data_IF_807532143703
#
_entry.id   IF_807532143703
#
_cell.length_a   1.000
_cell.length_b   1.000
_cell.length_c   1.000
_cell.angle_alpha   90.00
_cell.angle_beta   90.00
_cell.angle_gamma   90.00
#
_symmetry.space_group_name_H-M   'P 1'
#
loop_
_entity.id
_entity.type
_entity.pdbx_description
1 polymer ?
#
# COMPACT_ATOMS: atom_id res chain seq x y z
N UNK A 1 39.37 44.67 24.54
CA UNK A 1 38.36 43.67 25.34
C UNK A 1 38.19 42.28 24.65
N UNK A 2 39.01 41.32 25.31
CA UNK A 2 38.51 40.17 24.65
C UNK A 2 37.77 39.21 25.58
N UNK A 3 36.52 39.05 25.35
CA UNK A 3 35.27 38.58 26.36
C UNK A 3 36.25 37.35 26.12
N UNK A 4 36.76 36.35 26.95
CA UNK A 4 37.14 35.43 27.59
C UNK A 4 35.77 34.39 27.85
N UNK A 5 35.62 33.23 26.98
CA UNK A 5 34.68 32.81 27.45
C UNK A 5 34.63 31.66 28.57
N UNK A 6 34.01 31.16 29.28
CA UNK A 6 34.35 30.21 29.89
C UNK A 6 34.80 28.51 29.82
N UNK A 7 35.49 28.08 29.83
CA UNK A 7 36.22 26.81 28.87
C UNK A 7 35.37 25.90 28.42
N UNK A 8 34.04 25.82 29.56
CA UNK A 8 32.91 24.45 29.23
C UNK A 8 31.86 25.24 28.13
N UNK A 9 32.16 26.85 27.53
CA UNK A 9 31.11 27.03 26.26
C UNK A 9 32.00 26.81 25.23
N UNK A 10 33.19 27.09 24.96
CA UNK A 10 33.78 26.57 23.63
C UNK A 10 33.63 24.86 23.34
N UNK A 11 34.06 24.20 24.42
CA UNK A 11 33.77 23.02 24.07
C UNK A 11 31.99 22.19 24.00
N UNK A 12 30.90 23.25 24.27
CA UNK A 12 29.56 22.88 24.02
C UNK A 12 29.49 23.00 22.71
N UNK A 13 29.64 24.75 22.38
CA UNK A 13 29.52 25.01 20.66
C UNK A 13 29.98 23.81 19.95
N UNK A 14 31.44 23.89 19.72
CA UNK A 14 31.83 22.85 19.23
C UNK A 14 31.37 21.65 19.29
N UNK A 15 31.16 20.90 19.80
CA UNK A 15 29.74 19.69 20.09
C UNK A 15 28.41 19.63 19.16
N UNK A 16 27.92 20.74 19.91
CA UNK A 16 26.67 21.17 18.35
C UNK A 16 27.07 21.75 17.41
N UNK A 17 27.46 21.95 17.42
CA UNK A 17 28.18 21.94 15.65
C UNK A 17 28.54 20.36 14.82
N UNK A 18 29.17 19.78 15.38
CA UNK A 18 29.45 19.10 15.15
C UNK A 18 28.49 17.40 14.91
N UNK A 19 27.29 17.80 15.80
CA UNK A 19 26.15 16.96 15.79
C UNK A 19 25.43 17.61 14.65
N UNK A 20 25.00 18.93 14.72
CA UNK A 20 24.39 19.34 13.12
C UNK A 20 25.35 18.76 11.97
N UNK A 21 26.14 19.05 11.98
CA UNK A 21 26.88 18.56 10.73
C UNK A 21 26.97 17.16 10.12
N UNK A 22 26.95 16.32 11.20
CA UNK A 22 26.59 14.84 10.84
C UNK A 22 25.11 14.21 10.92
N UNK A 23 24.19 15.07 11.53
CA UNK A 23 22.67 15.20 11.06
C UNK A 23 23.14 15.22 9.76
N UNK A 24 22.84 16.65 9.29
CA UNK A 24 23.01 16.50 7.80
C UNK A 24 23.61 16.36 6.76
N UNK A 25 25.09 15.28 7.15
CA UNK A 25 25.39 14.53 5.95
C UNK A 25 24.77 12.68 6.48
N UNK A 26 23.81 13.13 7.39
CA UNK A 26 22.97 11.23 7.61
C UNK A 26 24.16 10.20 8.04
N UNK A 27 25.04 11.04 8.87
CA UNK A 27 26.19 9.83 9.56
C UNK A 27 25.81 9.72 10.91
N UNK A 28 25.03 10.14 11.47
CA UNK A 28 24.76 9.70 13.12
C UNK A 28 23.50 8.53 13.50
N UNK A 29 24.33 6.62 13.14
CA UNK A 29 23.29 6.17 14.09
C UNK A 29 22.67 6.04 15.42
N UNK A 30 21.91 5.48 15.78
CA UNK A 30 20.75 5.60 16.95
C UNK A 30 22.29 5.29 17.90
N UNK A 31 22.95 4.38 17.94
CA UNK A 31 23.90 3.99 19.26
C UNK A 31 24.92 5.26 19.10
N UNK A 32 25.60 6.01 18.44
CA UNK A 32 26.26 6.98 18.59
C UNK A 32 25.42 8.61 18.50
N UNK A 33 23.88 8.37 18.53
CA UNK A 33 23.42 9.40 18.95
C UNK A 33 22.73 9.62 20.34
N UNK A 34 23.00 8.41 20.87
CA UNK A 34 22.28 8.04 22.16
C UNK A 34 23.79 8.79 23.02
N UNK A 35 25.02 8.35 22.60
CA UNK A 35 26.62 8.74 23.14
C UNK A 35 26.49 10.47 22.96
N UNK A 36 26.28 10.85 22.49
CA UNK A 36 26.08 12.48 21.75
C UNK A 36 25.40 12.90 22.81
N UNK A 37 24.12 12.02 22.69
CA UNK A 37 23.15 12.74 23.39
C UNK A 37 23.75 13.13 25.22
N UNK A 38 24.40 11.35 26.16
CA UNK A 38 24.68 11.52 27.02
C UNK A 38 26.00 12.58 27.49
N UNK A 39 27.15 13.01 26.33
CA UNK A 39 27.55 14.04 26.48
C UNK A 39 27.35 14.97 26.30
N UNK A 40 26.14 15.89 25.26
CA UNK A 40 25.75 16.93 25.44
C UNK A 40 24.83 17.49 26.33
N UNK A 41 24.12 16.09 26.95
CA UNK A 41 22.71 17.04 28.29
C UNK A 41 23.69 17.42 29.45
N UNK A 42 25.25 16.94 29.56
CA UNK A 42 25.73 16.69 30.99
C UNK A 42 26.25 18.46 30.47
N UNK A 43 26.45 18.98 29.32
CA UNK A 43 27.16 20.62 29.02
C UNK A 43 25.94 21.52 28.34
N UNK A 44 24.55 21.06 28.65
CA UNK A 44 23.64 21.71 27.88
C UNK A 44 23.28 22.89 28.40
N UNK A 45 22.47 23.69 27.65
CA UNK A 45 22.13 25.20 27.80
C UNK A 45 21.17 25.01 26.88
N UNK A 46 20.52 26.80 27.19
CA UNK A 46 19.18 26.91 26.31
C UNK A 46 19.59 26.78 24.58
N UNK A 47 20.73 26.96 24.58
CA UNK A 47 21.38 27.73 22.71
C UNK A 47 21.40 25.40 22.40
N UNK A 48 21.01 24.88 23.32
CA UNK A 48 21.32 23.36 22.89
C UNK A 48 20.40 22.47 22.23
N UNK A 49 19.50 23.57 22.35
CA UNK A 49 17.90 22.95 21.76
C UNK A 49 17.97 22.15 20.10
N UNK A 50 18.69 22.98 19.46
CA UNK A 50 18.82 22.66 18.05
C UNK A 50 19.48 20.99 17.82
N UNK A 51 20.49 20.82 18.71
CA UNK A 51 21.29 19.61 18.59
C UNK A 51 20.47 18.49 19.17
N UNK A 52 20.20 18.84 20.14
CA UNK A 52 19.36 17.72 21.05
C UNK A 52 18.09 17.59 19.81
N UNK A 53 17.34 18.28 19.52
CA UNK A 53 16.37 17.66 18.55
C UNK A 53 16.94 17.02 17.41
N UNK A 54 18.30 17.32 16.50
CA UNK A 54 18.80 16.60 15.59
C UNK A 54 18.92 15.12 16.00
N UNK A 55 19.13 14.65 17.41
CA UNK A 55 19.30 14.08 18.39
C UNK A 55 18.16 12.53 18.63
N UNK A 56 17.67 13.35 19.10
CA UNK A 56 16.46 12.87 18.95
C UNK A 56 15.12 12.37 18.07
N UNK A 57 15.81 13.43 16.76
CA UNK A 57 14.83 12.71 15.73
C UNK A 57 15.40 11.43 15.04
N UNK A 58 17.08 11.34 15.30
CA UNK A 58 17.46 9.86 14.99
C UNK A 58 17.01 9.03 15.51
N UNK A 59 17.26 9.24 16.97
CA UNK A 59 16.59 8.20 17.95
C UNK A 59 15.37 7.48 17.61
N UNK A 60 14.29 8.73 17.97
CA UNK A 60 12.99 9.05 17.72
C UNK A 60 12.72 8.04 16.36
N UNK A 61 13.18 7.96 15.22
CA UNK A 61 12.81 7.01 14.16
C UNK A 61 13.23 5.63 14.33
N UNK A 62 14.04 5.12 14.98
CA UNK A 62 14.55 3.78 14.81
C UNK A 62 13.77 3.06 15.86
N UNK A 63 13.94 4.04 17.24
CA UNK A 63 13.35 3.25 18.54
C UNK A 63 12.57 4.50 19.32
N UNK A 64 10.85 4.80 19.28
CA UNK A 64 10.08 5.69 19.61
C UNK A 64 10.11 5.63 21.24
N UNK A 65 10.29 4.80 21.94
CA UNK A 65 10.20 4.50 23.05
C UNK A 65 11.48 5.50 23.98
N UNK A 66 12.54 5.04 23.35
CA UNK A 66 13.59 5.71 23.82
C UNK A 66 13.43 7.19 23.26
N UNK A 67 13.14 7.63 22.39
CA UNK A 67 12.64 9.31 22.30
C UNK A 67 12.07 9.54 23.45
N UNK A 68 10.86 9.34 23.74
CA UNK A 68 10.20 9.47 24.90
C UNK A 68 10.70 9.86 25.96
N UNK A 69 11.91 8.49 26.43
CA UNK A 69 12.65 8.46 27.57
C UNK A 69 13.62 9.98 27.87
N UNK A 70 14.38 10.21 26.53
CA UNK A 70 15.09 10.96 25.93
C UNK A 70 14.55 12.52 26.61
N UNK A 71 13.54 12.24 26.13
CA UNK A 71 12.72 13.86 26.24
C UNK A 71 12.60 14.37 27.47
N UNK A 72 12.29 13.15 28.70
CA UNK A 72 12.36 13.59 29.53
C UNK A 72 13.26 13.50 30.47
N UNK A 73 14.51 13.37 30.16
CA UNK A 73 15.89 13.75 30.34
C UNK A 73 16.29 15.25 29.98
N UNK A 74 15.72 15.96 29.16
CA UNK A 74 15.92 17.03 28.33
C UNK A 74 15.24 18.27 29.50
N UNK A 75 14.09 17.45 29.78
CA UNK A 75 12.79 18.48 30.58
C UNK A 75 13.65 18.53 32.06
N UNK A 76 14.44 17.46 32.31
CA UNK A 76 15.44 17.46 33.86
C UNK A 76 16.39 18.33 33.67
N UNK A 77 16.88 18.10 32.72
CA UNK A 77 18.44 19.13 32.82
C UNK A 77 18.14 20.86 32.20
N UNK A 78 16.65 21.17 32.24
CA UNK A 78 16.07 22.69 32.23
C UNK A 78 16.99 23.68 31.05
N UNK A 79 16.80 22.40 30.22
CA UNK A 79 16.94 22.84 28.71
C UNK A 79 15.40 22.48 28.20
N UNK A 80 14.93 24.21 27.74
CA UNK A 80 13.30 24.64 27.82
C UNK A 80 13.03 23.98 26.21
N UNK A 81 12.42 23.19 26.22
CA UNK A 81 11.48 22.56 25.10
C UNK A 81 11.39 23.42 23.76
N UNK A 82 11.70 23.11 22.45
CA UNK A 82 11.14 24.29 21.47
C UNK A 82 9.75 23.49 20.85
N UNK A 83 8.66 23.99 20.00
CA UNK A 83 8.21 23.46 19.35
C UNK A 83 8.38 22.24 18.84
N UNK A 84 9.17 22.33 18.09
CA UNK A 84 9.87 20.87 17.02
C UNK A 84 10.21 19.85 17.86
N UNK A 85 10.71 20.54 19.57
CA UNK A 85 10.66 19.47 20.59
C UNK A 85 9.65 18.92 20.83
N UNK A 86 8.57 19.00 21.28
CA UNK A 86 7.74 18.82 21.27
C UNK A 86 6.68 17.89 19.82
N UNK A 87 6.86 18.43 18.65
CA UNK A 87 6.41 17.78 17.49
C UNK A 87 7.48 15.94 17.57
N UNK A 88 8.37 16.44 18.14
CA UNK A 88 9.23 15.16 17.96
C UNK A 88 8.62 13.95 19.34
N UNK A 89 8.25 14.53 19.84
CA UNK A 89 7.59 13.89 21.31
C UNK A 89 6.24 13.41 20.82
N UNK A 90 5.53 14.13 20.16
CA UNK A 90 4.56 13.87 19.59
C UNK A 90 4.39 12.78 18.96
N UNK A 91 5.31 12.63 17.68
CA UNK A 91 5.54 11.86 16.90
C UNK A 91 5.78 10.23 17.43
N UNK A 92 7.26 10.25 18.54
CA UNK A 92 7.44 9.01 19.30
C UNK A 92 6.03 8.63 20.28
N UNK A 93 5.63 9.43 20.49
CA UNK A 93 4.49 8.97 21.86
C UNK A 93 3.21 8.17 20.87
N UNK A 94 3.12 8.68 19.83
CA UNK A 94 2.24 7.91 18.31
C UNK A 94 2.41 7.24 18.22
N UNK A 95 3.89 6.74 17.18
CA UNK A 95 4.87 5.78 17.42
C UNK A 95 4.85 4.65 18.04
N UNK A 96 4.88 5.10 19.09
CA UNK A 96 5.16 4.46 20.41
C UNK A 96 3.75 3.32 20.88
N UNK A 97 2.71 3.82 20.34
CA UNK A 97 1.13 3.54 20.45
C UNK A 97 0.70 4.03 21.95
N UNK A 98 1.72 5.18 22.72
CA UNK A 98 1.39 5.58 23.81
C UNK A 98 0.63 6.99 23.67
N UNK A 99 -1.06 7.15 22.87
CA UNK A 99 -1.82 7.78 22.84
C UNK A 99 -2.31 8.92 24.04
N UNK A 100 -2.00 8.42 25.09
CA UNK A 100 -2.33 9.32 26.37
C UNK A 100 -1.22 10.51 26.41
N UNK A 101 0.05 9.68 26.54
CA UNK A 101 1.08 10.71 26.20
C UNK A 101 1.03 11.27 25.12
N UNK A 102 0.88 11.17 23.82
CA UNK A 102 0.39 12.09 22.33
C UNK A 102 -0.34 13.27 22.84
N UNK A 103 -1.61 12.99 23.67
CA UNK A 103 -2.75 13.98 23.74
C UNK A 103 -2.61 14.92 24.95
N UNK A 104 -1.57 14.50 26.14
CA UNK A 104 -0.83 15.35 26.94
C UNK A 104 0.14 15.90 26.24
N UNK A 105 1.62 15.75 25.68
CA UNK A 105 2.45 16.36 25.04
C UNK A 105 1.63 17.18 24.02
N UNK A 106 0.58 17.17 23.76
CA UNK A 106 -0.30 18.11 22.62
C UNK A 106 -1.50 19.23 23.14
N UNK A 107 -1.66 18.85 24.54
CA UNK A 107 -2.42 20.09 25.45
C UNK A 107 -1.05 20.73 25.48
N UNK A 108 0.15 20.72 26.04
CA UNK A 108 1.38 21.59 26.79
C UNK A 108 1.95 22.49 25.20
N UNK A 109 1.64 21.51 23.83
CA UNK A 109 1.70 22.31 22.69
C UNK A 109 0.55 23.49 22.64
N UNK A 110 -0.05 23.26 22.54
CA UNK A 110 -1.82 24.32 22.54
C UNK A 110 -1.74 25.22 23.88
N UNK A 111 -0.96 25.13 24.82
CA UNK A 111 -0.96 25.85 26.12
C UNK A 111 0.21 26.81 26.15
N UNK A 112 1.09 26.09 25.04
CA UNK A 112 2.29 27.36 24.82
C UNK A 112 2.23 28.06 23.55
N UNK A 113 1.11 28.52 23.05
CA UNK A 113 0.48 28.91 22.21
C UNK A 113 1.41 29.09 20.49
N UNK A 114 2.06 27.45 20.31
CA UNK A 114 2.88 26.94 19.16
C UNK A 114 1.94 27.10 17.58
N UNK A 115 1.92 27.93 17.12
CA UNK A 115 1.23 28.05 15.69
C UNK A 115 1.30 27.03 14.29
N UNK A 116 2.03 25.94 14.50
CA UNK A 116 2.88 25.01 14.37
C UNK A 116 2.17 23.48 14.84
N UNK A 117 0.93 23.80 15.39
CA UNK A 117 0.11 23.06 16.00
C UNK A 117 -0.25 21.79 15.09
N UNK A 118 -0.67 22.05 13.76
CA UNK A 118 -1.28 21.71 12.95
C UNK A 118 -0.63 20.08 12.36
N UNK A 119 1.17 20.23 12.53
CA UNK A 119 2.17 19.04 12.50
C UNK A 119 1.77 18.14 13.46
N UNK A 120 1.23 18.63 14.39
CA UNK A 120 1.49 17.66 15.55
C UNK A 120 -0.13 16.75 15.75
N UNK A 121 -0.97 17.76 15.22
CA UNK A 121 -2.32 16.94 14.94
C UNK A 121 -2.16 15.63 14.00
N UNK A 122 -1.51 16.43 13.02
CA UNK A 122 -1.18 15.22 11.74
C UNK A 122 -1.08 13.60 12.35
N UNK A 123 0.53 14.14 13.28
CA UNK A 123 0.92 12.43 13.75
C UNK A 123 -0.11 12.03 14.95
N UNK A 124 -0.99 12.94 15.21
CA UNK A 124 -2.20 12.14 16.31
C UNK A 124 -2.75 11.67 15.62
N UNK A 125 -3.37 12.24 14.89
CA UNK A 125 -4.69 11.58 13.60
C UNK A 125 -4.26 10.34 13.20
N UNK A 126 -3.12 10.14 12.47
CA UNK A 126 -2.57 9.06 11.90
C UNK A 126 -2.53 7.74 13.13
N UNK A 127 -1.78 8.12 14.25
CA UNK A 127 -1.78 6.84 15.04
C UNK A 127 -3.32 6.63 15.70
N UNK A 128 -4.40 7.64 15.80
CA UNK A 128 -5.89 7.21 16.13
C UNK A 128 -6.52 6.44 14.96
N UNK A 129 -6.66 6.80 13.74
CA UNK A 129 -7.01 6.02 12.29
C UNK A 129 -6.12 4.73 12.53
N UNK A 130 -4.51 4.59 12.63
CA UNK A 130 -4.13 3.20 13.17
C UNK A 130 -4.97 2.23 14.11
N UNK A 131 -5.20 3.15 15.10
CA UNK A 131 -6.27 2.41 16.08
C UNK A 131 -7.43 2.00 15.80
N UNK A 132 -8.06 2.02 14.59
CA UNK A 132 -9.10 2.17 14.14
C UNK A 132 -10.60 3.12 14.90
N UNK A 133 -9.73 3.96 15.22
CA UNK A 133 -10.69 5.01 16.17
C UNK A 133 -11.02 6.14 15.32
N UNK A 134 -11.34 6.43 13.90
CA UNK A 134 -11.30 7.18 12.98
C UNK A 134 -12.65 8.34 13.38
N UNK A 135 -13.41 7.64 14.00
CA UNK A 135 -14.74 8.65 15.06
C UNK A 135 -14.12 10.24 15.69
N UNK A 136 -13.05 9.26 16.40
CA UNK A 136 -12.61 10.68 17.18
C UNK A 136 -11.68 11.16 16.59
N UNK A 137 -10.96 10.97 15.59
CA UNK A 137 -10.16 11.53 14.64
C UNK A 137 -10.86 12.28 13.99
N UNK A 138 -11.89 12.14 13.48
CA UNK A 138 -12.55 13.09 12.65
C UNK A 138 -13.18 14.42 13.52
N UNK A 139 -13.70 14.23 14.98
CA UNK A 139 -14.03 14.93 15.84
C UNK A 139 -12.91 15.89 16.24
N UNK A 140 -11.61 15.40 16.27
CA UNK A 140 -10.73 16.11 16.36
C UNK A 140 -10.57 17.04 15.51
N UNK A 141 -10.57 16.69 13.92
CA UNK A 141 -10.22 17.74 12.75
C UNK A 141 -11.66 18.73 12.85
N UNK A 142 -13.15 17.98 12.85
CA UNK A 142 -14.09 18.95 12.60
C UNK A 142 -14.61 19.75 13.99
N UNK A 143 -14.07 19.72 15.46
CA UNK A 143 -14.50 20.38 16.63
C UNK A 143 -13.46 20.91 16.97
N UNK A 144 -12.09 19.91 17.44
CA UNK A 144 -11.03 20.35 18.35
C UNK A 144 -10.16 21.36 18.06
N UNK A 145 -9.91 20.74 16.53
CA UNK A 145 -8.68 22.22 15.86
C UNK A 145 -9.50 23.55 15.41
N UNK A 146 -10.79 23.28 15.27
CA UNK A 146 -10.97 24.83 15.34
C UNK A 146 -11.23 25.64 16.44
N UNK A 147 -11.93 24.77 17.98
CA UNK A 147 -11.65 25.53 19.13
C UNK A 147 -10.36 26.03 19.63
N UNK A 148 -8.95 25.25 18.95
CA UNK A 148 -7.84 26.05 19.25
C UNK A 148 -7.10 26.97 18.08
N UNK A 149 -7.69 27.49 16.96
CA UNK A 149 -7.67 28.53 15.89
C UNK A 149 -6.84 27.74 14.89
N UNK A 150 -6.56 25.98 15.37
CA UNK A 150 -6.06 25.28 14.38
C UNK A 150 -6.78 25.30 13.48
N UNK A 151 -6.71 25.73 11.94
CA UNK A 151 -7.79 25.45 10.53
C UNK A 151 -6.91 24.37 9.98
N UNK A 152 -7.74 23.13 9.87
CA UNK A 152 -7.94 22.15 9.49
C UNK A 152 -7.25 22.07 7.87
N UNK A 153 -5.91 21.16 7.38
CA UNK A 153 -6.38 21.19 5.97
C UNK A 153 -6.21 20.35 5.25
N UNK A 154 -5.94 20.13 4.23
CA UNK A 154 -6.20 18.51 2.78
C UNK A 154 -5.33 17.73 3.51
N UNK A 155 -4.72 18.11 4.22
CA UNK A 155 -3.80 16.93 4.30
C UNK A 155 -4.52 16.13 5.89
N UNK A 156 -4.90 17.01 6.60
CA UNK A 156 -5.59 16.51 7.82
C UNK A 156 -7.02 15.60 7.82
N UNK A 157 -7.58 16.20 6.49
CA UNK A 157 -8.76 15.60 6.14
C UNK A 157 -8.10 13.98 5.32
N UNK A 158 -7.22 14.03 4.44
CA UNK A 158 -6.92 13.41 3.80
C UNK A 158 -6.44 11.92 4.69
N UNK A 159 -5.80 12.06 5.98
CA UNK A 159 -5.77 11.14 6.84
C UNK A 159 -7.02 10.45 7.50
N UNK A 160 -8.39 11.43 7.89
CA UNK A 160 -9.29 10.59 8.03
C UNK A 160 -9.79 10.23 7.21
N UNK A 161 -10.09 10.40 5.53
CA UNK A 161 -10.36 9.74 4.92
C UNK A 161 -9.72 8.61 4.49
N UNK A 162 -8.69 8.26 4.67
CA UNK A 162 -7.57 7.08 4.43
C UNK A 162 -8.06 6.00 6.00
N UNK A 163 -8.27 6.61 7.07
CA UNK A 163 -8.84 5.91 7.80
C UNK A 163 -10.57 5.24 7.79
N UNK A 164 -11.39 6.31 7.32
CA UNK A 164 -12.56 5.67 6.91
C UNK A 164 -12.82 4.42 6.23
N UNK A 165 -11.81 4.76 4.75
CA UNK A 165 -12.01 3.91 4.06
C UNK A 165 -10.92 2.40 4.61
N UNK A 166 -10.20 2.33 5.17
CA UNK A 166 -9.67 1.28 6.01
C UNK A 166 -10.03 0.65 7.14
N UNK A 167 -11.43 1.35 7.58
CA UNK A 167 -12.36 1.18 8.29
C UNK A 167 -13.63 0.13 7.83
N UNK A 168 -13.91 0.17 6.68
CA UNK A 168 -14.63 0.35 5.35
C UNK A 168 -16.10 0.74 5.69
N UNK A 169 -15.77 2.08 5.97
CA UNK A 169 -16.77 3.12 6.66
C UNK A 169 -16.53 3.84 4.90
N UNK A 170 -16.51 4.37 4.05
CA UNK A 170 -16.36 4.69 2.94
C UNK A 170 -17.78 5.86 2.66
N UNK A 171 -19.10 5.17 3.23
CA UNK A 171 -20.55 6.17 3.23
C UNK A 171 -20.06 7.62 3.94
N UNK A 172 -19.23 7.34 5.16
CA UNK A 172 -18.71 8.18 5.60
C UNK A 172 -17.78 9.56 5.34
N UNK A 173 -17.22 8.85 4.52
CA UNK A 173 -15.86 9.33 4.13
C UNK A 173 -16.77 10.48 2.71
N UNK A 174 -17.78 9.97 2.38
CA UNK A 174 -18.74 10.59 1.25
C UNK A 174 -19.69 11.79 1.81
N UNK A 175 -20.01 11.68 2.98
CA UNK A 175 -20.66 12.59 3.37
C UNK A 175 -19.91 13.60 3.70
N UNK A 176 -18.18 13.25 4.12
CA UNK A 176 -17.84 14.50 4.75
C UNK A 176 -17.32 15.34 3.47
N UNK A 177 -16.84 14.65 2.24
CA UNK A 177 -17.02 15.36 0.69
C UNK A 177 -17.76 15.93 0.59
N UNK A 178 -19.31 15.82 0.75
CA UNK A 178 -20.38 16.58 0.71
C UNK A 178 -20.37 17.71 1.36
N UNK A 179 -19.90 17.59 2.94
CA UNK A 179 -19.43 18.74 3.82
C UNK A 179 -18.63 19.54 3.34
N UNK A 180 -17.65 19.56 2.78
CA UNK A 180 -16.42 19.96 2.38
C UNK A 180 -16.88 20.27 0.97
N UNK A 181 -17.44 20.25 0.28
CA UNK A 181 -18.16 20.66 -1.24
C UNK A 181 -19.28 22.19 -0.59
N UNK A 182 -19.75 21.67 -0.34
CA UNK A 182 -20.92 22.88 0.52
C UNK A 182 -20.37 23.91 1.27
N UNK A 183 -19.69 23.23 2.18
CA UNK A 183 -19.27 24.94 2.99
C UNK A 183 -18.49 25.44 1.77
N UNK A 184 -18.23 25.34 0.99
CA UNK A 184 -17.39 26.41 0.15
C UNK A 184 -15.85 26.73 0.89
N UNK A 185 -15.24 26.24 1.92
CA UNK A 185 -14.12 27.00 3.02
C UNK A 185 -13.04 26.52 2.34
N UNK A 186 -11.67 26.66 2.96
CA UNK A 186 -10.57 26.76 2.64
C UNK A 186 -9.93 25.46 2.19
N UNK A 187 -10.85 24.73 2.13
CA UNK A 187 -10.31 23.01 2.18
C UNK A 187 -11.27 22.60 1.26
N UNK A 188 -10.89 22.95 -0.35
CA UNK A 188 -12.27 22.27 -0.77
C UNK A 188 -10.79 20.53 -1.36
N UNK A 189 -12.29 19.75 -1.41
CA UNK A 189 -11.32 18.42 -2.20
C UNK A 189 -10.60 17.88 -3.11
N UNK A 190 -9.64 17.74 -3.28
CA UNK A 190 -8.40 17.56 -4.57
C UNK A 190 -8.58 16.49 -5.02
N UNK A 191 -7.57 15.98 -5.94
CA UNK A 191 -7.45 14.67 -6.54
C UNK A 191 -7.03 13.27 -6.10
N UNK A 192 -6.72 13.73 -4.97
CA UNK A 192 -6.10 12.89 -3.99
C UNK A 192 -7.18 12.32 -3.20
N UNK A 193 -8.03 13.57 -2.69
CA UNK A 193 -9.60 12.82 -1.46
C UNK A 193 -9.98 12.21 -2.43
N UNK A 194 -10.74 12.84 -3.25
CA UNK A 194 -11.71 11.80 -4.52
C UNK A 194 -11.13 10.63 -4.40
N UNK A 195 -9.87 10.08 -4.98
CA UNK A 195 -8.99 8.75 -5.40
C UNK A 195 -9.40 8.32 -4.28
N UNK A 196 -9.40 8.60 -3.31
CA UNK A 196 -9.35 8.03 -1.88
C UNK A 196 -10.61 7.55 -1.40
N UNK A 197 -11.65 8.01 -1.76
CA UNK A 197 -12.93 7.68 -1.15
C UNK A 197 -13.31 6.97 -1.82
N UNK A 198 -13.16 7.24 -3.74
CA UNK A 198 -13.46 6.36 -4.80
C UNK A 198 -12.82 4.96 -4.49
N UNK A 199 -11.73 4.80 -4.16
CA UNK A 199 -10.90 3.26 -3.87
C UNK A 199 -11.78 2.56 -2.52
N UNK A 200 -11.84 3.60 -1.79
CA UNK A 200 -12.80 2.90 -0.63
C UNK A 200 -14.15 1.97 -1.26
N UNK A 201 -14.91 3.33 -1.64
CA UNK A 201 -16.34 2.67 -2.43
C UNK A 201 -16.19 1.51 -2.96
N UNK A 202 -15.14 1.16 -4.02
CA UNK A 202 -14.59 0.27 -4.84
C UNK A 202 -14.49 -1.09 -4.14
N UNK A 203 -13.73 -1.00 -2.95
CA UNK A 203 -13.20 -2.10 -2.47
C UNK A 203 -14.42 -2.48 -0.80
N UNK A 204 -15.26 -1.70 -1.03
CA UNK A 204 -16.40 -2.08 -0.54
C UNK A 204 -17.87 -2.56 -1.57
N UNK A 205 -17.34 -2.49 -2.97
CA UNK A 205 -18.32 -2.95 -3.80
C UNK A 205 -19.52 -2.19 -4.22
N UNK A 206 -19.35 -0.38 -3.39
CA UNK A 206 -20.05 0.17 -3.99
C UNK A 206 -19.92 0.87 -5.35
N UNK A 207 -19.91 0.39 -6.31
CA UNK A 207 -19.75 0.83 -7.72
C UNK A 207 -20.37 1.95 -8.36
N UNK A 208 -21.57 2.06 -7.90
CA UNK A 208 -22.65 2.85 -8.08
C UNK A 208 -21.78 4.35 -7.69
N UNK A 209 -22.13 4.16 -6.26
CA UNK A 209 -21.64 5.50 -5.77
C UNK A 209 -20.30 6.18 -5.81
N UNK A 210 -19.41 5.04 -6.23
CA UNK A 210 -17.78 5.24 -6.77
C UNK A 210 -18.42 5.91 -8.19
N UNK A 211 -18.86 5.66 -9.19
CA UNK A 211 -18.58 6.27 -10.30
C UNK A 211 -19.63 7.70 -10.28
N UNK A 212 -20.61 7.99 -9.28
CA UNK A 212 -21.53 9.19 -9.15
C UNK A 212 -20.73 10.00 -8.32
N UNK A 213 -19.61 9.89 -7.28
CA UNK A 213 -18.68 10.66 -6.95
C UNK A 213 -17.44 11.14 -7.90
N UNK A 214 -16.86 10.23 -8.53
CA UNK A 214 -16.26 10.76 -9.82
C UNK A 214 -17.08 11.37 -10.82
N UNK A 215 -18.12 11.39 -10.89
CA UNK A 215 -19.18 12.04 -12.19
C UNK A 215 -19.22 13.38 -11.12
N UNK A 216 -19.37 13.75 -9.87
CA UNK A 216 -18.81 14.45 -8.99
C UNK A 216 -17.69 15.54 -8.93
N UNK A 217 -16.48 14.67 -9.14
CA UNK A 217 -15.39 15.40 -8.84
C UNK A 217 -14.79 16.10 -10.32
N UNK A 218 -15.37 15.63 -11.73
CA UNK A 218 -15.28 16.01 -12.93
C UNK A 218 -16.12 17.09 -12.69
N UNK A 219 -17.47 17.47 -12.20
CA UNK A 219 -18.05 18.12 -12.08
C UNK A 219 -17.84 19.75 -11.50
N UNK A 220 -17.05 19.28 -10.38
CA UNK A 220 -15.94 20.53 -10.03
C UNK A 220 -14.69 21.00 -10.32
N UNK A 221 -14.64 20.24 -11.45
CA UNK A 221 -13.42 20.68 -12.01
C UNK A 221 -12.20 20.12 -12.11
N UNK A 222 -12.16 19.45 -10.68
CA UNK A 222 -11.00 18.55 -10.27
C UNK A 222 -10.88 17.40 -11.64
N UNK A 223 -9.74 17.41 -11.86
CA UNK A 223 -9.18 16.52 -12.89
C UNK A 223 -8.53 15.09 -12.67
N UNK A 224 -9.06 13.95 -12.95
CA UNK A 224 -8.78 13.13 -12.54
C UNK A 224 -7.13 12.66 -13.30
N UNK A 225 -6.58 11.60 -12.35
CA UNK A 225 -5.35 11.09 -12.72
C UNK A 225 -5.60 9.78 -13.55
N UNK A 226 -4.62 8.92 -13.97
CA UNK A 226 -4.37 8.02 -14.64
C UNK A 226 -4.82 6.56 -13.33
N UNK A 227 -4.25 7.17 -12.46
CA UNK A 227 -4.75 5.80 -10.91
C UNK A 227 -6.46 6.18 -10.95
N UNK A 228 -7.00 7.34 -11.13
CA UNK A 228 -7.97 7.18 -10.29
C UNK A 228 -9.29 6.92 -11.36
N UNK A 229 -8.65 7.04 -12.68
CA UNK A 229 -9.47 5.99 -13.96
C UNK A 229 -9.49 4.74 -13.74
N UNK A 230 -7.99 4.57 -13.94
CA UNK A 230 -7.85 2.87 -13.75
C UNK A 230 -8.10 2.30 -12.60
N UNK A 231 -8.54 2.93 -11.82
CA UNK A 231 -9.05 2.19 -10.22
C UNK A 231 -11.00 2.02 -10.53
N UNK A 232 -11.57 3.44 -10.70
CA UNK A 232 -12.70 3.14 -11.07
C UNK A 232 -12.90 2.58 -12.28
N UNK A 233 -12.35 1.77 -13.87
CA UNK A 233 -12.46 0.88 -14.75
C UNK A 233 -12.05 -0.47 -14.04
N UNK A 234 -11.19 -0.68 -13.14
CA UNK A 234 -10.62 -1.96 -12.50
C UNK A 234 -11.94 -2.22 -11.55
N UNK A 235 -12.41 -1.58 -10.69
CA UNK A 235 -13.87 -1.78 -9.74
C UNK A 235 -15.14 -2.16 -10.95
N UNK A 236 -15.30 -1.21 -11.85
CA UNK A 236 -16.34 -1.80 -12.77
C UNK A 236 -16.27 -2.47 -13.50
N UNK A 237 -15.09 -3.39 -13.94
CA UNK A 237 -15.27 -4.77 -14.47
C UNK A 237 -14.97 -5.66 -13.12
N UNK A 238 -15.04 -5.47 -12.03
CA UNK A 238 -14.98 -6.75 -10.85
C UNK A 238 -16.74 -6.43 -10.91
N UNK A 239 -17.29 -5.68 -10.64
CA UNK A 239 -18.79 -5.78 -10.66
C UNK A 239 -19.22 -5.74 -12.01
N UNK A 240 -18.96 -6.44 -13.43
CA UNK A 240 -19.28 -7.07 -14.32
C UNK A 240 -20.06 -5.93 -15.01
N UNK A 241 -19.63 -4.06 -14.99
CA UNK A 241 -19.81 -3.14 -15.53
C UNK A 241 -19.07 -2.57 -16.47
N UNK A 242 -18.96 -3.47 -17.50
CA UNK A 242 -17.63 -3.47 -18.57
C UNK A 242 -18.06 -1.61 -19.29
N UNK A 243 -18.96 -1.84 -19.79
CA UNK A 243 -19.90 -0.92 -20.44
C UNK A 243 -19.45 0.79 -19.78
N UNK A 244 -19.88 0.75 -18.82
CA UNK A 244 -19.82 1.88 -18.11
C UNK A 244 -18.14 2.45 -17.92
N UNK A 245 -17.17 1.16 -17.99
CA UNK A 245 -15.68 0.98 -17.86
C UNK A 245 -15.10 1.67 -19.13
N UNK A 246 -15.67 1.45 -20.05
CA UNK A 246 -15.60 1.95 -21.77
C UNK A 246 -15.85 3.31 -21.22
N UNK A 247 -17.09 3.76 -21.16
CA UNK A 247 -17.50 5.53 -20.77
C UNK A 247 -16.18 5.84 -20.25
N UNK A 248 -15.47 5.27 -19.03
CA UNK A 248 -14.36 5.82 -18.29
C UNK A 248 -12.97 5.81 -19.49
N UNK A 249 -12.96 4.94 -20.16
CA UNK A 249 -11.94 4.91 -20.46
C UNK A 249 -12.07 5.84 -22.42
N UNK A 250 -13.28 6.92 -23.02
CA UNK A 250 -13.26 7.25 -23.42
C UNK A 250 -13.30 8.53 -23.00
N UNK A 251 -13.54 8.93 -21.77
CA UNK A 251 -13.57 10.30 -21.10
C UNK A 251 -11.81 10.14 -20.59
N UNK A 252 -11.46 9.56 -20.14
CA UNK A 252 -9.84 9.34 -20.65
C UNK A 252 -9.22 10.08 -21.60
N UNK A 253 -9.05 9.50 -23.29
CA UNK A 253 -8.91 9.93 -24.20
C UNK A 253 -9.25 11.93 -24.35
N UNK A 254 -10.53 11.86 -24.04
CA UNK A 254 -11.23 13.42 -24.33
C UNK A 254 -10.56 14.56 -23.43
N UNK A 255 -10.27 14.04 -22.80
CA UNK A 255 -9.41 14.73 -21.41
C UNK A 255 -7.57 14.75 -21.84
N UNK A 256 -6.83 13.73 -22.54
CA UNK A 256 -5.92 13.90 -22.50
C UNK A 256 -5.43 12.86 -21.53
N UNK A 257 -5.96 12.28 -20.75
CA UNK A 257 -5.40 11.39 -19.76
C UNK A 257 -4.78 9.94 -20.54
N UNK A 258 -3.65 9.59 -20.55
CA UNK A 258 -3.48 8.17 -21.30
C UNK A 258 -3.15 6.89 -20.88
N UNK A 259 -4.09 5.96 -21.25
CA UNK A 259 -4.72 4.87 -20.46
C UNK A 259 -3.17 4.03 -20.32
N UNK A 260 -2.66 3.68 -19.34
CA UNK A 260 -1.85 2.56 -19.04
C UNK A 260 -1.68 1.29 -18.92
N UNK A 261 -1.13 0.43 -19.03
CA UNK A 261 -1.02 -1.18 -18.69
C UNK A 261 -2.02 -1.62 -17.94
N UNK A 262 -2.41 -0.96 -16.89
CA UNK A 262 -3.33 -1.61 -16.22
C UNK A 262 -4.18 -1.13 -16.41
N UNK A 263 -4.51 -0.18 -16.72
CA UNK A 263 -6.21 0.35 -17.30
C UNK A 263 -6.61 -0.98 -18.40
N UNK A 264 -5.90 -1.09 -19.50
CA UNK A 264 -5.98 -1.63 -20.63
C UNK A 264 -6.19 -3.42 -20.07
N UNK A 265 -5.11 -3.76 -19.18
CA UNK A 265 -5.51 -5.12 -18.09
C UNK A 265 -6.82 -5.51 -17.11
N UNK A 266 -7.43 -4.20 -16.74
CA UNK A 266 -8.44 -4.43 -16.35
C UNK A 266 -9.71 -4.54 -17.14
N UNK A 267 -9.81 -3.92 -18.22
CA UNK A 267 -10.82 -4.35 -19.05
C UNK A 267 -11.21 -5.50 -19.73
N UNK A 268 -9.30 -5.93 -20.44
CA UNK A 268 -9.18 -7.13 -20.96
C UNK A 268 -9.85 -8.17 -19.75
N UNK A 269 -9.56 -8.14 -18.85
CA UNK A 269 -10.05 -9.13 -17.82
C UNK A 269 -11.88 -9.17 -17.60
N UNK A 270 -12.23 -7.97 -17.58
CA UNK A 270 -13.56 -7.46 -17.75
C UNK A 270 -14.27 -7.80 -18.60
N UNK A 271 -14.21 -7.68 -20.03
CA UNK A 271 -14.19 -8.01 -20.96
C UNK A 271 -14.39 -9.69 -21.06
N UNK A 272 -13.24 -10.52 -20.40
CA UNK A 272 -13.09 -12.38 -21.00
C UNK A 272 -13.98 -12.54 -19.29
N UNK A 273 -14.24 -12.27 -18.31
CA UNK A 273 -15.14 -12.38 -17.62
C UNK A 273 -16.63 -12.49 -18.19
N UNK A 274 -16.86 -11.65 -19.05
CA UNK A 274 -18.28 -11.51 -19.91
C UNK A 274 -18.29 -12.20 -20.91
N UNK A 275 -17.40 -13.26 -21.48
CA UNK A 275 -16.98 -13.77 -22.45
C UNK A 275 -17.23 -13.37 -23.86
N UNK A 276 -16.72 -12.12 -23.77
CA UNK A 276 -16.70 -10.74 -25.02
C UNK A 276 -15.74 -10.94 -25.80
N UNK A 277 -14.92 -11.87 -26.29
CA UNK A 277 -13.79 -11.83 -26.60
C UNK A 277 -13.40 -11.43 -27.82
N UNK A 278 -14.90 -11.05 -28.92
CA UNK A 278 -14.64 -9.81 -29.88
C UNK A 278 -14.31 -8.15 -29.42
N UNK A 279 -14.85 -7.89 -28.42
CA UNK A 279 -14.49 -6.81 -27.42
C UNK A 279 -12.74 -6.70 -27.27
N UNK A 280 -12.42 -8.20 -26.50
CA UNK A 280 -10.61 -8.12 -26.26
C UNK A 280 -10.27 -7.75 -27.64
N UNK A 281 -10.46 -8.18 -28.47
CA UNK A 281 -9.66 -8.33 -29.72
C UNK A 281 -9.53 -7.06 -30.12
N UNK A 282 -10.48 -6.05 -29.81
CA UNK A 282 -10.52 -4.04 -30.63
C UNK A 282 -9.80 -3.75 -29.67
N UNK A 283 -9.54 -4.14 -27.87
CA UNK A 283 -8.64 -3.23 -26.89
C UNK A 283 -7.68 -3.79 -27.13
N UNK A 284 -7.07 -5.05 -27.42
CA UNK A 284 -5.59 -5.41 -28.15
C UNK A 284 -5.24 -4.24 -29.25
N UNK A 285 -6.09 -3.71 -29.98
CA UNK A 285 -5.49 -3.22 -31.01
C UNK A 285 -5.60 -1.68 -30.70
N UNK A 286 -6.67 -1.19 -29.53
CA UNK A 286 -6.25 -0.11 -29.12
C UNK A 286 -5.05 0.21 -28.05
N UNK A 287 -4.78 -0.83 -27.63
CA UNK A 287 -3.48 -0.96 -26.73
C UNK A 287 -1.81 -0.56 -27.47
N UNK A 288 -1.97 -1.24 -28.89
CA UNK A 288 -1.31 -1.40 -29.68
C UNK A 288 -1.02 0.32 -30.30
N UNK A 289 -2.10 0.39 -30.60
CA UNK A 289 -1.78 2.08 -31.25
C UNK A 289 -1.68 2.91 -30.62
N UNK A 290 -1.94 3.19 -29.08
CA UNK A 290 -1.63 4.08 -28.29
C UNK A 290 0.12 3.95 -27.54
N UNK A 291 0.79 2.33 -28.51
CA UNK A 291 1.99 2.40 -27.98
C UNK A 291 2.25 1.79 -26.68
N UNK A 292 1.48 1.26 -25.90
CA UNK A 292 1.37 0.06 -24.13
C UNK A 292 1.42 -1.29 -25.09
N UNK A 293 2.52 -1.60 -24.96
CA UNK A 293 3.02 -3.22 -24.72
C UNK A 293 2.40 -4.25 -24.46
N UNK A 294 1.88 -5.57 -24.21
CA UNK A 294 1.00 -6.09 -23.73
C UNK A 294 2.57 -6.33 -22.48
N UNK A 295 2.63 -6.91 -21.60
CA UNK A 295 3.09 -7.58 -20.34
C UNK A 295 2.74 -9.22 -19.92
N UNK A 296 3.46 -9.31 -19.46
CA UNK A 296 3.35 -11.02 -18.57
C UNK A 296 2.07 -11.17 -18.05
N UNK A 297 1.28 -10.28 -17.47
CA UNK A 297 0.55 -10.16 -16.95
C UNK A 297 -1.44 -9.82 -18.20
N UNK A 298 -0.82 -9.45 -18.92
CA UNK A 298 -2.08 -9.26 -20.12
C UNK A 298 -2.02 -10.61 -20.74
N UNK A 299 -0.52 -12.16 -20.59
CA UNK A 299 -0.64 -12.78 -21.44
C UNK A 299 -1.26 -13.57 -20.72
N UNK A 300 -1.23 -13.50 -19.55
CA UNK A 300 -1.77 -14.61 -18.39
C UNK A 300 -2.95 -14.60 -18.00
N UNK A 301 -3.66 -13.24 -18.19
CA UNK A 301 -5.13 -13.12 -18.11
C UNK A 301 -5.69 -13.89 -19.39
N UNK A 302 -4.98 -13.53 -20.79
CA UNK A 302 -5.66 -14.26 -22.12
C UNK A 302 -5.45 -15.76 -21.92
N UNK A 303 -4.28 -16.36 -21.34
CA UNK A 303 -4.37 -17.82 -21.11
C UNK A 303 -4.94 -18.42 -19.80
N UNK A 304 -5.37 -18.03 -19.06
CA UNK A 304 -6.05 -18.04 -18.04
C UNK A 304 -7.40 -18.45 -18.15
N UNK A 305 -8.02 -17.25 -19.18
CA UNK A 305 -9.98 -16.91 -20.03
C UNK A 305 -9.84 -18.47 -20.36
N UNK A 306 -8.39 -18.89 -21.88
CA UNK A 306 -8.48 -19.67 -22.37
C UNK A 306 -8.29 -21.34 -21.77
N UNK A 307 -7.30 -21.31 -21.33
CA UNK A 307 -7.81 -22.80 -19.98
C UNK A 307 -9.12 -22.79 -19.64
N UNK A 308 -9.43 -22.20 -18.78
CA UNK A 308 -10.82 -22.35 -18.20
C UNK A 308 -12.31 -22.44 -19.38
N UNK A 309 -11.87 -22.18 -20.75
CA UNK A 309 -12.95 -22.16 -22.03
C UNK A 309 -12.61 -23.52 -22.56
N UNK A 310 -11.49 -24.40 -21.49
CA UNK A 310 -11.20 -25.38 -22.78
C UNK A 310 -10.39 -25.59 -23.85
N UNK A 311 -9.76 -24.44 -24.02
CA UNK A 311 -8.85 -24.11 -25.08
C UNK A 311 -7.27 -24.08 -24.81
N UNK A 312 -6.51 -25.14 -24.41
CA UNK A 312 -5.58 -25.52 -23.51
C UNK A 312 -4.28 -24.91 -24.97
N UNK A 313 -4.91 -25.66 -26.03
CA UNK A 313 -3.80 -25.62 -26.88
C UNK A 313 -3.68 -24.09 -27.88
N UNK A 314 -4.58 -23.52 -27.48
CA UNK A 314 -4.32 -21.89 -28.10
C UNK A 314 -3.74 -20.98 -27.12
N UNK A 315 -4.02 -21.46 -25.47
CA UNK A 315 -3.16 -21.00 -24.50
C UNK A 315 -1.69 -21.00 -24.28
N UNK A 316 -1.24 -23.16 -24.98
CA UNK A 316 0.50 -22.81 -25.12
C UNK A 316 0.94 -21.88 -26.52
N UNK A 317 -0.02 -21.81 -27.49
CA UNK A 317 0.69 -20.78 -28.48
C UNK A 317 0.72 -19.59 -28.45
N UNK A 318 0.31 -18.90 -27.23
CA UNK A 318 0.29 -17.38 -26.19
C UNK A 318 1.31 -17.72 -25.69
N UNK A 319 1.24 -18.95 -24.81
CA UNK A 319 2.85 -18.94 -24.28
C UNK A 319 4.10 -19.09 -24.88
N UNK A 320 4.61 -19.63 -25.60
CA UNK A 320 5.48 -19.84 -26.92
C UNK A 320 6.16 -18.88 -27.49
N UNK A 321 4.76 -18.23 -28.37
CA UNK A 321 4.74 -16.63 -28.51
C UNK A 321 4.86 -15.60 -27.19
N UNK A 322 4.69 -15.24 -26.34
CA UNK A 322 5.40 -15.03 -25.01
C UNK A 322 6.85 -14.76 -24.74
N UNK A 323 7.10 -15.99 -24.55
CA UNK A 323 8.59 -16.29 -24.88
C UNK A 323 9.58 -16.15 -26.09
N UNK A 324 9.27 -16.19 -27.07
CA UNK A 324 9.57 -15.59 -28.43
C UNK A 324 9.85 -14.14 -28.35
N UNK A 325 8.99 -13.34 -27.58
CA UNK A 325 8.74 -11.81 -27.48
C UNK A 325 10.18 -11.43 -26.18
N UNK A 326 10.14 -12.35 -25.57
CA UNK A 326 11.49 -12.14 -24.91
C UNK A 326 10.74 -12.24 -23.14
N UNK A 327 9.70 -12.18 -23.40
CA UNK A 327 8.96 -12.23 -22.08
C UNK A 327 9.07 -13.46 -21.22
N UNK A 328 9.43 -13.73 -19.81
CA UNK A 328 9.98 -14.23 -19.26
C UNK A 328 9.07 -15.26 -18.38
N UNK A 329 8.34 -16.56 -18.71
CA UNK A 329 7.66 -17.08 -17.37
C UNK A 329 7.64 -16.84 -16.65
N UNK A 330 6.96 -16.87 -15.52
CA UNK A 330 6.66 -16.79 -14.24
C UNK A 330 6.07 -18.18 -13.79
N UNK A 331 6.50 -18.14 -12.34
CA UNK A 331 5.44 -19.54 -11.65
C UNK A 331 3.87 -19.42 -12.24
N UNK A 332 3.21 -18.13 -11.97
CA UNK A 332 2.41 -18.02 -12.46
C UNK A 332 1.69 -18.30 -13.66
N UNK A 333 2.67 -17.97 -14.83
CA UNK A 333 2.31 -18.31 -15.98
C UNK A 333 2.31 -20.13 -16.05
N UNK A 334 2.88 -20.81 -15.40
CA UNK A 334 3.03 -22.38 -15.60
C UNK A 334 1.32 -22.83 -14.61
N UNK A 335 1.47 -22.06 -13.67
CA UNK A 335 0.63 -22.66 -13.07
C UNK A 335 -1.50 -22.51 -13.48
N UNK A 336 -1.14 -21.54 -14.35
CA UNK A 336 -2.37 -21.38 -15.08
C UNK A 336 -2.70 -22.57 -16.34
N UNK A 337 -1.09 -22.81 -16.77
CA UNK A 337 -1.21 -23.61 -17.75
C UNK A 337 -1.61 -24.90 -17.32
N UNK A 338 -0.80 -25.47 -16.19
CA UNK A 338 -1.07 -26.45 -15.45
C UNK A 338 -2.64 -26.67 -15.06
N UNK A 339 -3.07 -25.94 -14.76
CA UNK A 339 -4.89 -26.11 -14.39
C UNK A 339 -5.44 -25.83 -15.73
N UNK A 340 -5.26 -25.75 -16.36
CA UNK A 340 -6.05 -25.42 -17.87
C UNK A 340 -5.61 -27.20 -18.07
N UNK A 341 -4.69 -28.01 -18.39
CA UNK A 341 -3.93 -28.94 -18.60
C UNK A 341 -4.66 -30.14 -17.60
N UNK A 342 -4.90 -29.93 -16.53
CA UNK A 342 -5.67 -30.38 -15.23
C UNK A 342 -7.12 -30.83 -15.55
N UNK A 343 -7.64 -29.93 -16.14
CA UNK A 343 -9.03 -29.77 -16.14
C UNK A 343 -9.09 -30.50 -17.72
N UNK A 344 -8.16 -30.22 -18.43
CA UNK A 344 -8.77 -31.43 -19.88
C UNK A 344 -8.03 -32.44 -19.15
N UNK A 345 -7.65 -33.40 -18.30
CA UNK A 345 -6.41 -34.57 -17.96
C UNK A 345 -5.76 -35.02 -18.79
N UNK A 346 -4.90 -33.63 -19.14
CA UNK A 346 -3.76 -34.40 -20.38
C UNK A 346 -2.20 -34.17 -19.14
N UNK A 347 -2.66 -35.47 -18.77
CA UNK A 347 -1.80 -35.63 -17.73
C UNK A 347 0.09 -35.18 -18.09
N UNK A 348 0.20 -35.66 -19.54
CA UNK A 348 1.61 -35.43 -20.68
C UNK A 348 1.60 -34.78 -20.33
N UNK A 349 0.89 -33.10 -20.64
CA UNK A 349 1.21 -32.12 -21.49
C UNK A 349 1.71 -31.34 -20.14
N UNK A 350 0.86 -32.16 -18.66
CA UNK A 350 1.59 -31.27 -17.39
C UNK A 350 2.58 -31.65 -17.00
N UNK A 351 3.44 -33.26 -17.09
CA UNK A 351 4.31 -33.38 -16.69
C UNK A 351 5.63 -32.58 -17.90
N UNK A 352 5.40 -32.42 -19.33
CA UNK A 352 5.90 -31.32 -19.93
C UNK A 352 6.27 -30.55 -19.98
N UNK A 353 5.37 -29.59 -19.09
CA UNK A 353 5.15 -28.13 -18.82
C UNK A 353 6.21 -28.14 -17.33
N UNK A 354 6.05 -29.28 -16.49
CA UNK A 354 6.83 -29.16 -15.15
C UNK A 354 8.51 -29.00 -15.16
N UNK A 355 9.05 -30.01 -16.67
CA UNK A 355 10.20 -30.21 -16.87
C UNK A 355 10.83 -28.96 -17.67
N UNK A 356 9.90 -28.69 -18.59
CA UNK A 356 10.15 -26.92 -19.17
C UNK A 356 10.28 -26.07 -17.73
N UNK A 357 9.56 -25.70 -16.50
CA UNK A 357 9.56 -25.23 -15.45
C UNK A 357 10.53 -25.10 -15.30
N UNK A 358 11.57 -26.61 -15.05
CA UNK A 358 12.40 -26.90 -14.29
C UNK A 358 14.02 -26.42 -14.95
N UNK A 359 13.66 -26.73 -16.33
CA UNK A 359 14.80 -26.63 -17.53
C UNK A 359 14.43 -25.08 -17.37
N UNK A 360 14.10 -23.99 -17.28
CA UNK A 360 14.12 -22.87 -17.27
C UNK A 360 14.44 -21.89 -15.97
N UNK A 361 14.78 -23.00 -15.11
CA UNK A 361 15.41 -22.23 -13.58
C UNK A 361 14.06 -21.91 -12.74
N UNK A 362 12.64 -22.48 -13.00
CA UNK A 362 11.99 -22.04 -12.06
C UNK A 362 11.41 -23.43 -11.20
N UNK A 363 11.96 -23.37 -9.82
CA UNK A 363 11.26 -24.07 -9.21
C UNK A 363 9.83 -24.36 -8.67
N UNK A 364 9.22 -25.31 -8.92
CA UNK A 364 7.76 -25.76 -8.50
C UNK A 364 7.59 -25.20 -6.78
N UNK A 365 6.60 -24.48 -7.18
CA UNK A 365 6.43 -23.96 -5.82
C UNK A 365 5.26 -24.80 -4.73
N UNK A 366 4.67 -24.80 -3.60
CA UNK A 366 3.57 -25.62 -3.21
C UNK A 366 1.69 -25.14 -4.18
N UNK A 367 1.94 -23.93 -4.49
CA UNK A 367 0.92 -24.24 -5.42
C UNK A 367 0.96 -25.09 -6.74
N UNK A 368 1.90 -25.32 -7.74
CA UNK A 368 2.48 -25.97 -8.25
C UNK A 368 2.06 -27.59 -7.85
N UNK A 369 2.77 -27.83 -6.73
CA UNK A 369 2.32 -29.60 -6.36
C UNK A 369 1.12 -29.19 -6.06
N UNK A 370 -0.03 -28.43 -5.60
CA UNK A 370 -1.16 -29.13 -5.04
C UNK A 370 -2.13 -28.69 -6.41
N UNK A 371 -1.69 -28.41 -7.53
CA UNK A 371 -2.39 -28.63 -8.46
C UNK A 371 -2.32 -30.16 -8.94
N UNK A 372 -1.12 -30.58 -8.86
CA UNK A 372 -0.90 -31.63 -9.64
C UNK A 372 -1.83 -32.98 -8.82
N UNK A 373 -1.36 -32.90 -7.16
CA UNK A 373 -2.40 -33.75 -6.41
C UNK A 373 -3.52 -33.55 -6.85
N UNK A 374 -4.05 -32.25 -6.34
CA UNK A 374 -5.72 -32.38 -6.71
C UNK A 374 -6.31 -32.85 -8.02
N UNK A 375 -5.11 -32.51 -9.23
CA UNK A 375 -5.31 -33.36 -11.25
C UNK A 375 -5.56 -34.46 -10.88
N UNK A 376 -4.30 -35.35 -10.28
CA UNK A 376 -4.28 -36.86 -10.10
C UNK A 376 -5.34 -37.54 -8.95
N UNK A 377 -5.71 -36.93 -7.94
CA UNK A 377 -6.83 -37.35 -7.02
C UNK A 377 -7.91 -37.10 -7.40
N UNK A 378 -8.45 -36.68 -8.20
CA UNK A 378 -10.06 -36.47 -8.77
C UNK A 378 -10.41 -37.19 -10.10
N UNK A 379 -8.90 -38.18 -10.45
CA UNK A 379 -9.44 -39.42 -11.06
C UNK A 379 -8.73 -40.63 -10.66
N UNK A 380 -8.46 -40.70 -8.93
CA UNK A 380 -8.44 -41.56 -8.65
C UNK A 380 -7.14 -42.13 -8.50
N UNK A 381 -6.22 -41.71 -8.76
CA UNK A 381 -4.72 -42.16 -9.20
C UNK A 381 -3.62 -42.04 -7.97
N UNK A 382 -4.09 -42.86 -7.03
CA UNK A 382 -3.17 -42.89 -5.60
C UNK A 382 -1.59 -43.03 -5.58
N UNK A 383 -1.62 -44.11 -6.57
CA UNK A 383 0.38 -43.86 -7.47
C UNK A 383 0.54 -42.98 -7.50
N UNK A 384 0.40 -42.35 -7.82
CA UNK A 384 0.78 -40.96 -8.51
C UNK A 384 0.41 -39.89 -7.77
N UNK A 385 -0.36 -39.40 -6.75
CA UNK A 385 -0.36 -38.99 -5.99
C UNK A 385 0.64 -39.00 -4.47
N UNK A 386 0.88 -40.34 -4.31
CA UNK A 386 1.52 -40.31 -3.04
C UNK A 386 3.23 -39.87 -4.17
N UNK A 387 3.61 -40.14 -5.08
CA UNK A 387 4.59 -40.35 -5.88
C UNK A 387 4.81 -38.29 -5.95
N UNK A 388 4.07 -37.77 -6.28
CA UNK A 388 4.04 -36.57 -6.09
C UNK A 388 4.31 -35.69 -4.71
N UNK A 389 3.13 -36.26 -4.03
CA UNK A 389 3.71 -35.86 -2.26
C UNK A 389 5.05 -36.08 -1.91
N UNK A 390 5.88 -37.29 -2.26
CA UNK A 390 6.77 -37.74 -1.83
C UNK A 390 8.39 -37.06 -2.37
N UNK A 391 7.56 -36.91 -4.13
CA UNK A 391 8.75 -35.97 -4.52
C UNK A 391 8.59 -34.24 -4.20
N UNK A 392 7.63 -33.87 -3.69
CA UNK A 392 7.49 -32.72 -3.16
C UNK A 392 8.45 -32.66 -1.44
N UNK A 393 8.53 -33.17 -1.02
CA UNK A 393 9.30 -33.63 0.49
C UNK A 393 10.55 -34.20 0.19
N UNK A 394 10.71 -34.38 -0.91
CA UNK A 394 12.31 -34.74 -1.40
C UNK A 394 12.90 -32.85 -1.39
N UNK A 395 12.27 -32.33 -2.00
CA UNK A 395 12.57 -30.91 -2.41
C UNK A 395 12.52 -30.14 -1.79
N UNK A 396 12.69 -30.41 -0.27
CA UNK A 396 12.85 -29.80 0.82
C UNK A 396 11.20 -28.91 1.13
N UNK A 397 10.06 -28.76 0.45
CA UNK A 397 8.59 -28.39 0.82
C UNK A 397 7.74 -29.56 1.46
N UNK A 398 7.86 -28.71 2.66
CA UNK A 398 6.53 -29.31 3.53
C UNK A 398 5.08 -29.25 3.00
N UNK A 399 4.51 -30.49 2.88
CA UNK A 399 3.34 -30.33 2.30
C UNK A 399 2.38 -29.67 3.37
N UNK A 400 1.30 -28.93 2.87
CA UNK A 400 0.30 -28.08 3.49
C UNK A 400 -1.03 -28.48 3.82
N UNK A 401 -2.00 -27.61 4.40
CA UNK A 401 -3.18 -28.06 4.97
C UNK A 401 -3.97 -28.97 3.74
N UNK A 402 -3.74 -27.95 2.38
CA UNK A 402 -4.74 -28.04 1.15
C UNK A 402 -3.73 -29.02 0.46
N UNK A 403 -2.25 -29.99 0.64
CA UNK A 403 -2.37 -31.18 0.12
C UNK A 403 -2.65 -32.41 1.15
N UNK A 404 -2.08 -32.31 2.03
CA UNK A 404 -3.24 -33.21 3.36
C UNK A 404 -4.43 -33.80 3.40
N UNK A 405 -5.37 -32.18 2.49
CA UNK A 405 -6.83 -31.94 3.08
C UNK A 405 -7.31 -33.35 1.68
N UNK A 406 -6.56 -32.89 0.91
CA UNK A 406 -7.21 -33.36 -0.81
C UNK A 406 -6.26 -35.16 -0.54
N UNK A 407 -5.36 -35.54 0.03
CA UNK A 407 -4.90 -36.82 0.10
C UNK A 407 -5.84 -37.79 0.96
N UNK A 408 -6.44 -37.01 1.95
CA UNK A 408 -7.45 -37.84 2.93
C UNK A 408 -8.65 -37.88 2.31
N UNK A 409 -8.96 -36.90 1.48
CA UNK A 409 -10.38 -36.91 0.78
C UNK A 409 -10.17 -37.86 -0.37
N UNK A 410 -9.36 -38.36 -0.91
CA UNK A 410 -9.19 -39.58 -1.48
C UNK A 410 -9.02 -40.68 -1.24
N UNK A 411 -8.35 -40.83 0.05
CA UNK A 411 -8.45 -42.42 -0.04
C UNK A 411 -10.09 -42.37 1.23
N UNK A 412 -10.39 -41.05 1.62
CA UNK A 412 -11.51 -42.15 2.30
C UNK A 412 -12.59 -41.96 0.72
N UNK A 413 -12.40 -41.63 -0.32
CA UNK A 413 -13.07 -42.11 -1.51
C UNK A 413 -13.23 -43.77 -1.86
N UNK A 414 -12.25 -43.93 -1.49
CA UNK A 414 -11.43 -45.67 -1.97
C UNK A 414 -11.64 -46.45 -1.20
N UNK A 415 -11.39 -45.88 0.20
CA UNK A 415 -11.35 -46.70 1.32
C UNK A 415 -12.93 -47.10 2.26
#
# INVERSE_FOLDING_TARGET
MSRRFPPGAMSRRILERKIQDRYHAGHIGTHNALNLFDELIQVAGPSSVRAINCLLTVVGRDCPVLGVSLFNRVARAKVPPHNITYSILVDCCCRAGCLDLGHAAMGHVIKLGFTEAIVNFSHLLKAICAEKKTSYAMDIVLRIMPMFNCVPNIFSYSIVFKGLCNEKRSQEALELIQIMVEDGGCCRPDVVTYSTVIDGLLKEGEVDQAYNLFSEMLRQGVSPNVVTCSSIISGMCKAQSVDKAKEVLQQMFERGILPNITTYNSLIQGYYSLGRCKEVDQIFKEMTINGVQPDIITYNIQMDYLCKSGQCAEARKIFDSMISLGQNPTATTYSILLHGYAMEKSFHDMHCLIDLMVENGISPDHYVYNILISAYAKEEMVGEVMHIFTKMRQQGLNPDAVSYGTVIDLLSRIG
#
